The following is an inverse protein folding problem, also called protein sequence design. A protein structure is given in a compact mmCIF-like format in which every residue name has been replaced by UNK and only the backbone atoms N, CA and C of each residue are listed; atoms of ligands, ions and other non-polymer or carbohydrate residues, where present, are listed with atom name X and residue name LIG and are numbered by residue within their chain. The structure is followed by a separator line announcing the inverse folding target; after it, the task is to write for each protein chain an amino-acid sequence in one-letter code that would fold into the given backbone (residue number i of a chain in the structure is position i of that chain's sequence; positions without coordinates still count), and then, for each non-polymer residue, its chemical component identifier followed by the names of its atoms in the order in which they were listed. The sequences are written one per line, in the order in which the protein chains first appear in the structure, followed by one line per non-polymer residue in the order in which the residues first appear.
data_IF_061029332612
#
_entry.id   IF_061029332612
#
_cell.length_a   1.000
_cell.length_b   1.000
_cell.length_c   1.000
_cell.angle_alpha   90.00
_cell.angle_beta   90.00
_cell.angle_gamma   90.00
#
_symmetry.space_group_name_H-M   'P 1'
#
loop_
_entity.id
_entity.type
_entity.pdbx_description
1 polymer ?
#
# COMPACT_ATOMS: atom_id res chain seq x y z
N UNK A 1 -29.28 26.71 -5.92
CA UNK A 1 -28.64 25.32 -5.45
C UNK A 1 -27.98 25.23 -4.12
N UNK A 2 -28.69 25.04 -3.20
CA UNK A 2 -28.22 24.33 -1.77
C UNK A 2 -26.89 24.02 -1.76
N UNK A 3 -25.74 24.38 -0.83
CA UNK A 3 -24.84 23.96 -0.69
C UNK A 3 -24.72 22.13 -0.13
N UNK A 4 -25.61 21.41 0.35
CA UNK A 4 -26.25 20.24 0.37
C UNK A 4 -26.74 19.54 -1.17
N UNK A 5 -26.98 20.31 -2.14
CA UNK A 5 -27.18 19.82 -3.69
C UNK A 5 -25.81 19.52 -4.10
N UNK A 6 -24.73 20.76 -4.17
CA UNK A 6 -23.51 20.41 -4.86
C UNK A 6 -23.05 19.36 -4.04
N UNK A 7 -22.92 18.94 -2.79
CA UNK A 7 -22.51 17.42 -2.28
C UNK A 7 -23.29 16.60 -2.60
N UNK A 8 -24.39 16.72 -2.74
CA UNK A 8 -25.33 15.30 -3.63
C UNK A 8 -24.40 14.96 -4.73
N UNK A 9 -24.71 15.98 -5.80
CA UNK A 9 -24.55 15.82 -6.92
C UNK A 9 -22.97 14.88 -7.26
N UNK A 10 -21.83 15.76 -6.54
CA UNK A 10 -20.83 15.27 -6.30
C UNK A 10 -20.79 13.64 -5.90
N UNK A 11 -21.29 13.08 -5.22
CA UNK A 11 -21.69 11.87 -4.80
C UNK A 11 -22.53 10.65 -5.97
N UNK A 12 -23.29 11.50 -6.30
CA UNK A 12 -24.08 10.73 -7.57
C UNK A 12 -22.89 10.34 -8.73
N UNK A 13 -22.07 11.70 -8.84
CA UNK A 13 -21.43 11.50 -9.97
C UNK A 13 -20.23 10.42 -9.89
N UNK A 14 -19.90 10.56 -8.48
CA UNK A 14 -18.63 9.50 -7.99
C UNK A 14 -19.15 7.97 -8.01
N UNK A 15 -20.77 7.76 -8.25
CA UNK A 15 -21.10 6.56 -7.77
C UNK A 15 -21.15 6.04 -9.07
N UNK A 16 -22.04 7.06 -10.22
CA UNK A 16 -22.49 6.70 -11.56
C UNK A 16 -20.77 6.13 -12.26
N UNK A 17 -19.33 7.02 -12.01
CA UNK A 17 -18.02 6.49 -12.21
C UNK A 17 -17.78 5.13 -11.69
N UNK A 18 -18.13 4.40 -10.66
CA UNK A 18 -17.99 3.46 -10.19
C UNK A 18 -18.41 2.21 -10.85
N UNK A 19 -19.96 2.36 -10.63
CA UNK A 19 -20.52 1.37 -11.27
C UNK A 19 -20.55 1.49 -13.26
N UNK A 20 -20.53 2.44 -13.72
CA UNK A 20 -19.42 2.38 -14.93
C UNK A 20 -18.04 1.70 -15.22
N UNK A 21 -17.17 2.18 -14.14
CA UNK A 21 -16.27 0.97 -14.33
C UNK A 21 -15.97 -0.31 -13.80
N UNK A 22 -17.49 -0.54 -12.86
CA UNK A 22 -17.05 -2.27 -12.18
C UNK A 22 -18.55 -2.85 -13.66
N UNK A 23 -19.04 -2.48 -14.20
CA UNK A 23 -19.74 -3.09 -15.60
C UNK A 23 -18.78 -3.14 -16.77
N UNK A 24 -17.55 -2.69 -16.67
CA UNK A 24 -16.26 -3.45 -17.49
C UNK A 24 -15.21 -4.33 -17.16
N UNK A 25 -14.96 -5.19 -18.33
CA UNK A 25 -14.44 -6.61 -18.18
C UNK A 25 -12.86 -6.19 -17.41
N UNK A 26 -12.35 -6.94 -16.70
CA UNK A 26 -11.28 -6.98 -16.10
C UNK A 26 -10.00 -6.87 -17.29
N UNK A 27 -8.86 -6.56 -17.22
CA UNK A 27 -7.94 -6.52 -18.10
C UNK A 27 -6.99 -8.08 -18.00
N UNK A 28 -6.46 -8.54 -18.76
CA UNK A 28 -6.76 -9.99 -18.67
C UNK A 28 -5.19 -9.86 -17.69
N UNK A 29 -5.34 -10.58 -16.61
CA UNK A 29 -3.79 -11.01 -15.87
C UNK A 29 -2.87 -11.46 -16.54
N UNK A 30 -1.40 -10.80 -16.66
CA UNK A 30 -0.74 -11.31 -17.04
C UNK A 30 0.31 -12.36 -16.29
N UNK A 31 0.85 -13.28 -16.64
CA UNK A 31 1.19 -14.54 -15.95
C UNK A 31 2.29 -13.58 -15.29
N UNK A 32 2.56 -14.90 -13.66
CA UNK A 32 3.04 -14.27 -12.79
C UNK A 32 4.18 -15.39 -12.93
N UNK A 33 5.73 -15.11 -13.39
CA UNK A 33 6.70 -16.27 -13.48
C UNK A 33 7.03 -16.59 -11.94
N UNK A 34 7.07 -17.87 -11.77
CA UNK A 34 7.33 -18.81 -10.57
C UNK A 34 8.98 -18.52 -10.39
N UNK A 35 9.22 -17.34 -9.07
CA UNK A 35 10.73 -17.44 -8.54
C UNK A 35 11.55 -18.69 -7.87
N UNK A 36 12.72 -18.80 -8.41
CA UNK A 36 13.29 -19.82 -8.03
C UNK A 36 13.39 -19.98 -6.64
N UNK A 37 13.49 -21.30 -5.75
CA UNK A 37 13.92 -21.12 -4.75
C UNK A 37 15.06 -21.26 -4.21
N UNK A 38 15.96 -19.92 -3.86
CA UNK A 38 17.22 -20.34 -2.84
C UNK A 38 17.42 -20.89 -1.63
N UNK A 39 18.54 -21.51 -1.36
CA UNK A 39 18.92 -22.35 -0.32
C UNK A 39 19.01 -21.62 1.03
N UNK A 40 18.27 -21.90 1.84
CA UNK A 40 18.94 -21.93 3.62
C UNK A 40 20.40 -21.78 3.55
N UNK A 41 20.82 -20.51 4.01
CA UNK A 41 22.32 -20.50 4.66
C UNK A 41 21.72 -20.16 6.38
N UNK A 42 22.59 -21.14 7.43
CA UNK A 42 22.63 -21.12 8.94
C UNK A 42 22.52 -19.60 9.46
N UNK A 43 21.82 -19.85 10.73
CA UNK A 43 21.83 -18.01 11.55
C UNK A 43 23.41 -17.85 12.07
N UNK A 44 23.78 -16.70 12.39
CA UNK A 44 24.53 -15.64 12.86
C UNK A 44 23.76 -15.08 13.81
N UNK A 45 23.97 -15.14 15.06
CA UNK A 45 23.28 -13.96 16.08
C UNK A 45 24.66 -13.21 16.02
N UNK A 46 24.66 -11.91 15.91
CA UNK A 46 25.13 -10.74 16.29
C UNK A 46 24.54 -9.20 16.66
N UNK A 47 24.62 -9.54 17.71
CA UNK A 47 24.99 -7.73 18.66
C UNK A 47 24.68 -6.76 17.49
N UNK A 48 23.82 -6.12 18.13
CA UNK A 48 23.41 -4.61 18.32
C UNK A 48 23.61 -4.34 16.88
N UNK A 49 22.47 -3.80 16.55
CA UNK A 49 22.27 -2.70 15.13
C UNK A 49 21.08 -1.85 15.52
N UNK A 50 20.91 -1.49 17.19
CA UNK A 50 19.72 -0.61 17.16
C UNK A 50 19.72 0.59 16.80
N UNK A 51 20.48 1.03 15.83
CA UNK A 51 20.76 2.35 15.19
C UNK A 51 20.11 2.86 13.60
N UNK A 52 19.59 1.82 12.97
CA UNK A 52 18.76 2.24 11.69
C UNK A 52 17.48 1.26 11.63
N UNK A 53 16.97 0.74 12.58
CA UNK A 53 15.75 -0.23 12.83
C UNK A 53 14.63 0.99 11.70
N UNK A 54 14.26 0.78 11.05
CA UNK A 54 12.76 0.58 10.08
C UNK A 54 11.49 0.89 11.07
N UNK A 55 10.82 1.77 10.73
CA UNK A 55 9.39 1.69 11.79
C UNK A 55 8.29 0.57 11.79
N UNK A 56 8.84 -0.48 10.42
CA UNK A 56 8.19 -1.80 10.59
C UNK A 56 6.41 -1.29 9.50
N UNK A 57 6.07 -0.48 9.44
CA UNK A 57 4.67 -0.64 8.74
C UNK A 57 4.84 -0.32 7.00
N UNK A 58 3.76 -1.32 7.31
CA UNK A 58 3.79 -1.79 5.61
C UNK A 58 2.25 -1.72 5.08
N UNK A 59 2.03 -0.65 3.81
CA UNK A 59 0.83 -0.43 3.31
C UNK A 59 0.30 -1.69 2.25
N UNK A 60 -0.67 -1.10 2.27
CA UNK A 60 -2.04 -2.11 1.36
C UNK A 60 -1.22 -2.68 0.21
N UNK A 61 -0.55 -1.92 -0.68
CA UNK A 61 0.58 -2.33 -1.83
C UNK A 61 2.03 -3.19 -1.35
N UNK A 62 1.81 -3.50 -0.14
CA UNK A 62 3.08 -4.38 0.52
C UNK A 62 4.16 -3.67 0.83
N UNK A 63 4.36 -2.32 0.41
CA UNK A 63 5.70 -1.35 0.78
C UNK A 63 5.83 -1.39 2.48
N UNK A 64 7.16 -0.92 2.91
CA UNK A 64 7.53 -1.29 3.89
C UNK A 64 7.93 0.60 4.07
N UNK A 65 7.28 1.39 5.63
CA UNK A 65 7.97 2.55 5.50
C UNK A 65 9.52 2.46 6.21
N UNK A 66 10.02 3.51 5.23
CA UNK A 66 12.02 3.54 4.89
C UNK A 66 11.67 4.78 6.12
N UNK A 67 11.24 4.55 7.48
CA UNK A 67 11.42 5.97 8.11
C UNK A 67 12.17 5.15 9.69
N UNK A 68 13.35 5.96 10.29
CA UNK A 68 13.15 5.45 11.66
C UNK A 68 12.28 4.82 13.17
N UNK A 69 12.42 3.61 13.58
CA UNK A 69 11.44 3.04 14.50
C UNK A 69 11.19 4.18 15.33
N UNK A 70 10.63 4.45 15.75
CA UNK A 70 9.60 5.29 16.51
C UNK A 70 9.60 6.65 16.25
N UNK A 71 9.80 7.21 14.91
CA UNK A 71 9.35 8.62 14.38
C UNK A 71 8.20 8.89 14.63
N UNK A 72 8.41 9.81 15.24
CA UNK A 72 6.93 11.33 15.85
C UNK A 72 6.13 11.07 14.95
N UNK A 73 6.22 11.53 13.90
CA UNK A 73 5.20 11.85 12.56
C UNK A 73 4.32 10.73 12.21
N UNK A 74 2.93 10.96 12.36
CA UNK A 74 1.81 9.92 12.38
C UNK A 74 1.29 9.59 10.79
N UNK A 75 1.96 10.14 9.79
CA UNK A 75 2.07 10.16 8.14
C UNK A 75 4.10 9.15 8.20
N UNK A 76 3.36 8.16 7.48
CA UNK A 76 4.77 6.84 6.75
C UNK A 76 4.73 7.68 5.48
N UNK A 77 6.08 7.28 5.14
CA UNK A 77 7.10 7.34 3.98
C UNK A 77 6.97 6.09 3.57
N UNK A 78 6.15 5.59 2.20
CA UNK A 78 5.95 4.24 1.67
C UNK A 78 7.24 4.88 0.18
N UNK A 79 8.45 4.26 0.16
CA UNK A 79 8.87 4.44 -1.34
C UNK A 79 9.02 3.05 -2.12
#
# INVERSE_FOLDING_TARGET
MSKMDDLRALREARYERHVARGAQPAPPRRPVQPQAAEPERPTAATTDSSADELCGHRNMSGRTCTREKGHAAKSHRYS
#
